data_IF_097938384450
#
_entry.id   IF_097938384450
#
_cell.length_a   1.000
_cell.length_b   1.000
_cell.length_c   1.000
_cell.angle_alpha   90.00
_cell.angle_beta   90.00
_cell.angle_gamma   90.00
#
_symmetry.space_group_name_H-M   'P 1'
#
loop_
_entity.id
_entity.type
_entity.pdbx_description
1 polymer ?
#
# COMPACT_ATOMS: atom_id res chain seq x y z
N UNK A 1 9.48 5.99 7.01
CA UNK A 1 8.48 4.68 7.11
C UNK A 1 9.72 3.98 7.03
N UNK A 2 9.23 2.86 7.39
CA UNK A 2 10.37 1.46 6.84
C UNK A 2 10.15 0.89 5.83
N UNK A 3 10.78 -0.18 5.10
CA UNK A 3 10.55 -0.79 4.07
C UNK A 3 10.89 -2.43 4.27
N UNK A 4 9.30 -2.75 4.36
CA UNK A 4 10.04 -5.06 3.93
C UNK A 4 9.64 -4.88 2.36
N UNK A 5 10.41 -5.82 2.13
CA UNK A 5 11.18 -6.48 0.79
C UNK A 5 11.19 -7.70 0.86
N UNK A 6 10.66 -8.34 2.25
CA UNK A 6 11.08 -9.97 2.57
C UNK A 6 10.08 -10.57 1.14
N UNK A 7 9.38 -10.79 1.09
CA UNK A 7 8.42 -11.31 0.24
C UNK A 7 8.58 -11.19 -1.32
N UNK A 8 8.97 -9.85 -1.89
CA UNK A 8 9.39 -9.81 -3.06
C UNK A 8 10.84 -10.18 -3.02
N UNK A 9 11.33 -10.30 -2.32
CA UNK A 9 12.95 -10.42 -2.36
C UNK A 9 13.14 -12.22 -2.64
N UNK A 10 12.17 -13.10 -1.85
CA UNK A 10 12.10 -14.26 -2.34
C UNK A 10 11.47 -14.81 -3.36
N UNK A 11 10.60 -14.04 -4.35
CA UNK A 11 9.99 -14.07 -5.70
C UNK A 11 11.61 -13.91 -6.47
N UNK A 12 12.52 -13.29 -6.39
CA UNK A 12 13.27 -12.47 -7.08
C UNK A 12 14.47 -13.41 -7.65
N UNK A 13 14.78 -13.66 -6.11
CA UNK A 13 15.89 -14.92 -5.96
C UNK A 13 14.92 -16.22 -6.55
N UNK A 14 14.11 -16.32 -6.65
CA UNK A 14 13.72 -17.61 -7.28
C UNK A 14 13.32 -19.25 -6.52
N UNK A 15 12.49 -18.58 -4.96
CA UNK A 15 12.17 -19.03 -4.13
C UNK A 15 10.74 -20.35 -5.01
N UNK A 16 10.62 -21.26 -4.27
CA UNK A 16 9.22 -21.93 -4.39
C UNK A 16 8.15 -20.89 -4.08
N UNK A 17 6.55 -20.25 -5.00
CA UNK A 17 5.94 -19.61 -3.78
C UNK A 17 5.34 -19.78 -2.86
N UNK A 18 5.31 -20.81 -2.28
CA UNK A 18 4.87 -22.25 -1.63
C UNK A 18 5.78 -21.14 -0.08
N UNK A 19 7.02 -20.96 -0.08
CA UNK A 19 8.27 -20.22 0.79
C UNK A 19 7.55 -18.48 1.23
N UNK A 20 6.57 -18.11 0.32
CA UNK A 20 6.59 -16.43 0.50
C UNK A 20 5.06 -16.60 0.67
N UNK A 21 4.26 -17.82 0.27
CA UNK A 21 2.59 -17.53 -0.08
C UNK A 21 1.76 -17.51 1.43
N UNK A 22 2.40 -18.08 2.26
CA UNK A 22 1.85 -18.69 3.78
C UNK A 22 2.14 -17.11 4.46
N UNK A 23 2.33 -15.77 3.55
CA UNK A 23 2.11 -14.52 4.75
C UNK A 23 1.23 -14.27 5.04
N UNK A 24 0.49 -13.74 5.95
CA UNK A 24 -0.75 -13.29 6.82
C UNK A 24 -1.46 -12.46 5.90
N UNK A 25 -0.57 -11.69 5.19
CA UNK A 25 -0.80 -10.27 3.87
C UNK A 25 -2.08 -10.81 3.13
N UNK A 26 -1.57 -12.16 2.66
CA UNK A 26 -2.97 -13.16 1.80
C UNK A 26 -4.38 -13.50 2.59
N UNK A 27 -4.05 -13.38 3.98
CA UNK A 27 -5.58 -13.84 4.60
C UNK A 27 -6.59 -12.57 4.92
N UNK A 28 -5.47 -10.92 4.65
CA UNK A 28 -6.20 -9.96 5.50
C UNK A 28 -7.12 -9.55 4.97
N UNK A 29 -7.72 -9.56 3.94
CA UNK A 29 -8.52 -8.83 3.12
C UNK A 29 -10.29 -9.07 3.53
N UNK A 30 -10.42 -10.25 4.74
CA UNK A 30 -11.50 -10.53 4.68
C UNK A 30 -12.69 -11.24 4.08
N UNK A 31 -12.15 -11.65 2.72
CA UNK A 31 -12.73 -12.70 1.53
C UNK A 31 -12.15 -13.72 1.57
N UNK A 32 -11.09 -14.05 2.55
CA UNK A 32 -10.61 -15.72 2.61
C UNK A 32 -9.16 -15.38 2.56
N UNK A 33 -8.33 -16.55 1.69
CA UNK A 33 -6.69 -16.28 1.39
C UNK A 33 -6.90 -16.00 -0.27
N UNK A 34 -5.92 -15.16 -0.40
CA UNK A 34 -6.04 -14.44 -1.81
C UNK A 34 -4.15 -14.88 -2.29
N UNK A 35 -3.77 -15.56 -3.24
CA UNK A 35 -2.68 -15.43 -3.47
C UNK A 35 -2.53 -16.03 -5.40
N UNK A 36 -1.83 -15.25 -6.20
CA UNK A 36 -1.78 -15.40 -7.70
C UNK A 36 -0.36 -15.83 -7.71
N UNK A 37 0.21 -16.85 -7.92
CA UNK A 37 1.79 -17.32 -8.60
C UNK A 37 2.54 -16.50 -9.29
N UNK A 38 3.18 -15.22 -9.18
CA UNK A 38 3.61 -14.28 -10.41
C UNK A 38 4.80 -15.11 -10.72
N UNK A 39 4.38 -14.52 -12.16
CA UNK A 39 5.69 -14.98 -13.39
C UNK A 39 7.06 -14.88 -13.35
N UNK A 40 7.62 -16.10 -13.70
CA UNK A 40 8.77 -15.99 -13.29
C UNK A 40 9.22 -15.02 -14.58
N UNK A 41 8.69 -14.62 -16.02
CA UNK A 41 9.05 -13.30 -16.95
C UNK A 41 9.28 -12.43 -16.21
N UNK A 42 8.45 -11.93 -14.99
CA UNK A 42 8.35 -10.39 -14.15
C UNK A 42 9.42 -10.16 -13.83
N UNK A 43 10.62 -11.22 -13.33
CA UNK A 43 11.41 -11.03 -11.87
C UNK A 43 12.29 -9.73 -12.92
N UNK A 44 12.94 -9.69 -13.61
CA UNK A 44 13.80 -8.34 -14.62
C UNK A 44 13.07 -7.42 -14.30
N UNK A 45 11.78 -7.39 -14.68
CA UNK A 45 11.23 -5.91 -14.59
C UNK A 45 10.74 -5.43 -13.05
N UNK A 46 10.78 -6.63 -12.20
CA UNK A 46 10.30 -6.60 -10.79
C UNK A 46 11.04 -5.94 -10.27
N UNK A 47 12.49 -6.33 -10.36
CA UNK A 47 13.67 -6.09 -9.81
C UNK A 47 13.76 -4.71 -10.14
N UNK A 48 13.94 -4.22 -11.27
CA UNK A 48 13.80 -2.70 -11.24
C UNK A 48 13.19 -1.63 -10.64
N UNK A 49 11.80 -2.58 -10.78
CA UNK A 49 10.42 -1.50 -9.94
C UNK A 49 10.94 -1.51 -8.52
N UNK A 50 11.10 -2.85 -7.69
CA UNK A 50 11.54 -2.86 -6.28
C UNK A 50 12.45 -1.65 -6.06
N UNK A 51 14.10 -1.84 -6.61
CA UNK A 51 14.93 -0.50 -6.37
C UNK A 51 14.35 0.37 -6.63
N UNK A 52 13.46 1.07 -7.78
CA UNK A 52 13.05 2.44 -7.71
C UNK A 52 11.68 2.75 -6.39
N UNK A 53 10.80 2.07 -6.54
CA UNK A 53 9.79 2.38 -5.70
C UNK A 53 10.95 2.10 -4.04
N UNK A 54 11.93 1.44 -3.56
CA UNK A 54 12.66 1.21 -2.18
C UNK A 54 13.16 3.13 -2.04
N UNK A 55 13.83 3.47 -3.44
CA UNK A 55 14.53 4.81 -3.45
C UNK A 55 13.46 5.83 -3.31
N UNK A 56 12.81 5.29 -3.68
CA UNK A 56 11.47 6.53 -3.80
C UNK A 56 10.58 6.58 -2.57
N UNK A 57 10.51 5.93 -1.72
CA UNK A 57 9.78 5.35 -0.67
C UNK A 57 10.94 6.26 0.57
N UNK A 58 12.45 5.73 0.65
CA UNK A 58 13.28 5.95 1.24
C UNK A 58 13.46 7.81 1.42
N UNK A 59 13.19 8.10 -0.23
CA UNK A 59 13.16 9.44 -0.17
C UNK A 59 12.10 10.31 -0.65
N UNK A 60 10.72 9.58 0.92
CA UNK A 60 9.36 10.23 0.36
C UNK A 60 9.21 11.42 1.08
N UNK A 61 8.64 12.38 -0.33
CA UNK A 61 8.09 13.60 -0.22
C UNK A 61 6.58 13.89 -0.19
N UNK A 62 5.92 13.82 0.67
CA UNK A 62 4.32 14.16 0.72
C UNK A 62 3.72 14.98 -0.25
N UNK A 63 2.78 14.82 -0.99
CA UNK A 63 2.19 15.50 -2.20
C UNK A 63 1.06 16.22 -1.14
N UNK A 64 0.83 17.95 -1.72
CA UNK A 64 0.47 18.88 -1.13
C UNK A 64 0.61 18.98 0.52
N UNK A 65 1.94 19.16 0.62
CA UNK A 65 2.51 18.87 2.27
C UNK A 65 1.67 20.39 3.45
N UNK A 66 1.68 21.52 2.87
CA UNK A 66 0.76 22.68 3.05
C UNK A 66 -0.61 21.91 3.68
N UNK A 67 -1.54 21.68 3.15
CA UNK A 67 -2.92 21.22 3.01
C UNK A 67 -2.77 19.82 3.97
N UNK A 68 -2.13 19.36 3.52
CA UNK A 68 -1.60 17.91 4.88
C UNK A 68 -1.67 18.34 5.78
N UNK A 69 -0.64 18.84 6.07
CA UNK A 69 -0.19 19.21 7.72
C UNK A 69 -1.22 20.38 8.53
N UNK A 70 -2.08 20.71 7.78
CA UNK A 70 -3.27 21.76 8.32
C UNK A 70 -4.13 20.86 8.85
N UNK A 71 -4.75 19.75 7.44
CA UNK A 71 -5.64 18.97 8.21
C UNK A 71 -5.25 17.83 9.21
N UNK A 72 -3.88 17.10 9.02
CA UNK A 72 -3.21 16.28 9.94
C UNK A 72 -2.10 16.99 10.91
N UNK A 73 -1.73 17.82 11.32
CA UNK A 73 -0.63 18.38 12.23
C UNK A 73 0.20 17.02 12.49
N UNK A 74 -0.16 15.69 13.18
CA UNK A 74 0.09 14.88 13.64
C UNK A 74 0.88 13.63 12.36
N UNK A 75 0.73 14.41 11.01
CA UNK A 75 1.21 13.28 10.13
C UNK A 75 2.25 12.70 9.53
N UNK A 76 3.47 13.92 10.18
CA UNK A 76 5.29 13.43 10.10
C UNK A 76 5.39 11.99 11.44
N UNK A 77 4.76 11.53 12.77
CA UNK A 77 4.58 10.83 13.35
C UNK A 77 3.95 9.71 12.83
N UNK A 78 2.93 9.60 12.44
CA UNK A 78 2.27 8.68 11.08
C UNK A 78 2.94 8.23 10.66
N UNK A 79 3.59 9.00 9.64
CA UNK A 79 4.51 8.21 7.95
C UNK A 79 5.59 7.74 8.99
N UNK A 80 6.47 7.88 10.33
CA UNK A 80 7.18 7.04 11.22
C UNK A 80 6.81 5.51 11.23
N UNK A 81 5.75 5.54 11.88
CA UNK A 81 5.37 4.53 12.54
C UNK A 81 4.94 3.34 11.41
N UNK A 82 4.76 3.76 10.30
CA UNK A 82 4.27 2.64 8.97
C UNK A 82 5.79 2.01 8.33
N UNK A 83 5.29 0.55 8.24
CA UNK A 83 6.01 -0.16 7.44
C UNK A 83 5.19 -0.29 5.85
N UNK A 84 6.19 -0.05 5.01
CA UNK A 84 5.69 -0.02 3.72
C UNK A 84 6.04 -1.88 3.28
N UNK A 85 5.23 -2.31 2.53
CA UNK A 85 5.91 -3.62 2.31
C UNK A 85 5.97 -3.65 0.40
N UNK A 86 6.66 -4.20 0.30
CA UNK A 86 6.96 -4.83 -1.00
C UNK A 86 6.80 -6.28 -1.42
N UNK A 87 5.61 -6.53 -2.11
CA UNK A 87 5.69 -8.12 -2.65
C UNK A 87 4.98 -8.07 -4.01
N UNK A 88 4.38 -9.07 -3.82
CA UNK A 88 4.08 -9.70 -5.33
C UNK A 88 2.96 -11.01 -4.70
N UNK A 89 1.38 -10.58 -5.79
CA UNK A 89 1.02 -11.99 -5.72
C UNK A 89 -0.26 -11.65 -5.28
N UNK A 90 -0.87 -10.44 -4.99
CA UNK A 90 -1.94 -10.48 -4.98
C UNK A 90 -2.85 -10.43 -6.33
N UNK A 91 -3.94 -10.90 -6.60
CA UNK A 91 -5.02 -10.73 -7.56
C UNK A 91 -5.32 -9.02 -8.32
N UNK A 92 -5.73 -8.93 -9.30
CA UNK A 92 -6.29 -7.43 -9.40
C UNK A 92 -7.61 -7.16 -8.69
N UNK A 93 -7.28 -5.94 -8.35
CA UNK A 93 -6.72 -4.89 -8.37
C UNK A 93 -6.18 -4.17 -7.04
N UNK A 94 -5.49 -4.82 -6.69
CA UNK A 94 -5.01 -5.20 -5.54
C UNK A 94 -3.48 -4.58 -5.75
N UNK A 95 -3.23 -3.55 -5.98
CA UNK A 95 -2.31 -2.53 -6.52
C UNK A 95 -1.49 -1.84 -5.00
N UNK A 96 -1.92 -1.12 -4.49
CA UNK A 96 -1.71 -0.71 -3.40
C UNK A 96 -3.06 -0.80 -2.45
N UNK A 97 -2.43 -1.21 -0.97
CA UNK A 97 -3.40 -0.78 0.13
C UNK A 97 -2.99 -0.82 1.20
N UNK A 98 -3.79 -0.46 2.55
CA UNK A 98 -3.66 0.05 4.16
C UNK A 98 -4.35 -1.82 4.52
N UNK A 99 -3.18 -2.43 4.96
CA UNK A 99 -3.58 -3.38 6.17
C UNK A 99 -3.50 -3.44 7.57
N UNK A 100 -4.20 -3.66 8.15
CA UNK A 100 -4.32 -4.33 9.97
C UNK A 100 -3.30 -5.57 10.65
N UNK A 101 -2.57 -5.86 11.26
CA UNK A 101 -1.93 -6.96 11.93
C UNK A 101 -1.57 -6.75 13.56
N UNK A 102 -1.86 -7.44 14.29
CA UNK A 102 -1.85 -6.93 15.38
C UNK A 102 -1.78 -5.67 15.96
N UNK A 103 -2.68 -5.12 15.82
CA UNK A 103 -2.90 -3.42 15.84
C UNK A 103 -1.67 -2.96 15.74
N UNK A 104 -0.83 -3.12 14.53
CA UNK A 104 0.19 -2.41 13.41
C UNK A 104 -0.27 -2.67 12.07
N UNK A 105 -0.27 -1.30 11.50
CA UNK A 105 -1.07 -0.85 10.42
C UNK A 105 -0.13 -1.20 9.22
N UNK A 106 0.24 -1.58 7.93
CA UNK A 106 1.33 -1.84 6.72
C UNK A 106 0.46 -1.16 5.41
N UNK A 107 1.60 -0.44 5.17
CA UNK A 107 1.06 -0.10 3.33
C UNK A 107 1.88 -1.01 2.50
N UNK A 108 0.82 -1.92 1.88
CA UNK A 108 1.70 -3.28 0.79
C UNK A 108 1.47 -2.47 -0.39
N UNK A 109 2.36 -2.79 -1.47
CA UNK A 109 2.31 -2.53 -2.70
C UNK A 109 2.77 -4.14 -3.49
N UNK A 110 2.06 -4.29 -3.96
CA UNK A 110 2.06 -5.52 -4.83
C UNK A 110 2.58 -4.75 -6.59
N UNK A 111 3.94 -5.25 -6.50
CA UNK A 111 4.92 -5.11 -7.38
C UNK A 111 4.25 -5.41 -9.16
N UNK A 112 3.65 -6.60 -9.01
CA UNK A 112 3.57 -7.28 -10.08
C UNK A 112 1.88 -6.24 -10.71
N UNK A 113 1.34 -6.15 -9.27
CA UNK A 113 -0.39 -5.14 -10.08
C UNK A 113 0.24 -3.75 -9.85
N UNK A 114 1.06 -3.12 -9.73
CA UNK A 114 1.85 -1.88 -9.93
C UNK A 114 2.17 -2.02 -11.56
N UNK A 115 2.62 -3.19 -11.97
CA UNK A 115 2.63 -3.28 -13.53
C UNK A 115 4.28 -2.49 -14.48
N UNK A 116 4.56 -2.79 -15.27
CA UNK A 116 5.71 -2.58 -15.98
C UNK A 116 5.87 -0.67 -15.91
N UNK A 117 4.82 -0.37 -16.41
CA UNK A 117 4.38 1.06 -17.22
C UNK A 117 4.69 1.54 -15.41
N UNK A 118 4.83 1.26 -14.57
CA UNK A 118 5.53 2.20 -13.38
C UNK A 118 6.57 2.31 -13.23
N UNK A 119 7.58 1.71 -14.31
CA UNK A 119 8.99 1.62 -14.39
C UNK A 119 9.52 3.13 -14.96
N UNK A 120 8.74 3.88 -15.76
CA UNK A 120 8.40 5.11 -16.52
C UNK A 120 8.58 6.34 -15.31
N UNK A 121 10.61 7.18 -16.19
CA UNK A 121 11.19 8.32 -15.05
C UNK A 121 10.41 9.05 -14.24
N UNK A 122 9.10 9.38 -15.31
CA UNK A 122 8.07 10.01 -14.10
C UNK A 122 7.16 9.64 -13.13
N UNK A 123 7.00 8.29 -13.32
CA UNK A 123 6.33 7.88 -12.37
C UNK A 123 7.02 7.95 -11.26
N UNK A 124 6.04 8.63 -9.97
CA UNK A 124 6.45 8.60 -8.74
C UNK A 124 5.21 7.71 -7.67
N UNK A 125 5.98 6.81 -6.60
CA UNK A 125 4.88 6.41 -6.29
C UNK A 125 4.60 7.30 -4.64
N UNK A 126 4.82 8.07 -4.78
CA UNK A 126 4.66 9.49 -3.19
C UNK A 126 3.42 9.64 -3.33
N UNK A 127 2.74 9.64 -4.72
CA UNK A 127 1.04 10.06 -4.31
C UNK A 127 0.68 9.49 -3.87
N UNK A 128 0.62 7.69 -4.02
CA UNK A 128 -0.28 6.46 -4.02
C UNK A 128 0.34 6.32 -2.29
N UNK A 129 1.48 6.46 -2.12
CA UNK A 129 1.76 6.90 -0.35
C UNK A 129 1.36 8.05 0.25
N UNK A 130 1.33 8.94 -0.40
CA UNK A 130 0.18 9.70 0.29
C UNK A 130 -1.34 9.69 0.48
N UNK A 131 -1.53 9.45 -0.30
CA UNK A 131 -3.18 8.66 -0.69
C UNK A 131 -3.23 7.46 0.63
N UNK A 132 -2.97 6.85 0.47
CA UNK A 132 -2.61 5.65 1.89
C UNK A 132 -2.41 6.31 3.18
N UNK A 133 -1.40 7.06 3.34
CA UNK A 133 -1.26 8.14 4.64
C UNK A 133 -2.36 8.79 5.10
N UNK A 134 -3.79 9.55 4.06
CA UNK A 134 -4.53 9.90 4.53
C UNK A 134 -5.53 9.18 4.97
N UNK A 135 -5.75 7.96 4.48
CA UNK A 135 -6.78 6.93 4.91
C UNK A 135 -6.27 6.92 6.34
N UNK A 136 -5.06 6.67 6.90
CA UNK A 136 -4.43 5.99 8.15
C UNK A 136 -5.23 7.54 8.93
N UNK A 137 -4.69 8.60 8.49
CA UNK A 137 -4.81 9.92 9.51
C UNK A 137 -6.29 9.56 9.48
N UNK A 138 -6.99 9.78 8.72
CA UNK A 138 -8.06 9.99 8.17
C UNK A 138 -9.79 8.96 9.83
N UNK A 139 -9.02 7.70 9.67
CA UNK A 139 -9.32 6.69 10.55
C UNK A 139 -9.04 6.25 11.65
N UNK A 140 -7.59 7.54 12.28
CA UNK A 140 -7.29 7.49 13.80
C UNK A 140 -8.49 8.87 13.77
N UNK A 141 -8.82 9.80 13.29
CA UNK A 141 -10.33 10.84 13.68
C UNK A 141 -11.65 10.44 13.82
N UNK A 142 -11.80 9.71 12.51
CA UNK A 142 -13.37 9.17 12.31
C UNK A 142 -13.01 7.83 12.24
N UNK A 143 -13.37 7.42 12.77
CA UNK A 143 -12.76 5.63 13.23
C UNK A 143 -14.52 4.81 12.11
N UNK A 144 -14.64 4.27 11.44
CA UNK A 144 -15.13 3.19 11.13
C UNK A 144 -16.07 2.61 11.81
N UNK A 145 -17.50 2.52 11.80
CA UNK A 145 -17.99 2.38 12.70
C UNK A 145 -18.29 0.25 12.69
N UNK A 146 -18.49 -0.53 13.21
CA UNK A 146 -18.70 -2.07 13.24
C UNK A 146 -20.19 -2.36 12.70
N UNK A 147 -20.34 -3.42 11.91
CA UNK A 147 -22.16 -3.28 11.67
C UNK A 147 -23.07 -1.93 11.51
N UNK A 148 -22.15 -1.23 9.86
CA UNK A 148 -23.22 -0.51 9.62
C UNK A 148 -24.03 -0.64 8.63
N UNK A 149 -24.99 -0.12 8.60
CA UNK A 149 -26.24 -0.36 7.19
C UNK A 149 -25.14 -0.08 5.81
N UNK A 150 -26.20 -0.80 4.85
CA UNK A 150 -24.82 -0.88 3.38
C UNK A 150 -25.01 0.92 2.98
N UNK A 151 -26.28 1.83 3.29
CA UNK A 151 -25.92 2.81 2.47
C UNK A 151 -24.79 3.93 3.36
N UNK A 152 -24.79 3.90 4.94
CA UNK A 152 -23.68 4.20 5.71
C UNK A 152 -22.37 3.77 5.16
N UNK A 153 -22.38 2.33 5.07
CA UNK A 153 -21.24 1.97 4.59
C UNK A 153 -20.39 2.04 3.60
N UNK A 154 -21.80 2.55 2.72
CA UNK A 154 -20.97 3.41 1.11
C UNK A 154 -20.97 4.38 1.65
N UNK A 155 -21.95 5.22 1.99
CA UNK A 155 -21.06 6.54 2.36
C UNK A 155 -20.36 7.13 2.85
N UNK A 156 -19.71 5.97 3.94
CA UNK A 156 -18.35 6.20 4.88
C UNK A 156 -17.01 6.00 3.57
N UNK A 157 -17.41 4.72 3.18
CA UNK A 157 -16.47 4.35 1.81
C UNK A 157 -16.33 5.50 0.48
N UNK A 158 -17.27 5.82 0.23
CA UNK A 158 -17.25 6.95 -0.83
C UNK A 158 -16.45 8.22 -0.26
N UNK A 159 -16.93 8.93 0.88
CA UNK A 159 -16.02 9.71 1.50
C UNK A 159 -14.59 9.61 1.77
N UNK A 160 -14.44 8.51 2.48
CA UNK A 160 -13.15 8.14 2.58
C UNK A 160 -12.09 8.34 1.21
N UNK A 161 -12.42 7.09 0.33
CA UNK A 161 -11.73 7.53 -0.67
C UNK A 161 -12.10 8.88 -1.76
N UNK A 162 -12.70 9.12 -1.52
CA UNK A 162 -12.90 11.17 -2.12
C UNK A 162 -12.27 11.66 -1.59
N UNK A 163 -12.05 12.17 -0.41
CA UNK A 163 -11.49 12.98 0.24
C UNK A 163 -9.75 12.48 0.39
N UNK A 164 -9.63 11.09 0.12
CA UNK A 164 -8.19 11.00 0.23
C UNK A 164 -7.59 11.17 -1.73
N UNK A 165 -8.45 11.19 -2.48
CA UNK A 165 -8.12 11.80 -3.79
C UNK A 165 -7.89 13.20 -3.83
N UNK A 166 -9.07 14.00 -3.05
CA UNK A 166 -9.11 15.35 -3.43
C UNK A 166 -7.67 16.32 -2.79
N UNK A 167 -7.59 15.70 -1.38
CA UNK A 167 -6.23 16.12 -1.07
C UNK A 167 -4.67 16.42 -1.79
N UNK A 168 -5.02 14.97 -3.20
CA UNK A 168 -3.72 14.88 -3.80
C UNK A 168 -3.49 15.70 -5.22
N UNK A 169 -4.88 16.93 -5.58
CA UNK A 169 -5.03 17.28 -6.44
C UNK A 169 -4.54 18.79 -6.00
#
# INVERSE_FOLDING_TARGET
>A
MRVDDSIVQKYLNGQEPISYSDCWIYSALGRGYVFETPKPLDREWVTQLCKKLKDQIMNFVQRNIKLVKQLFPSFDDVEKEYTVMLVVGFPDPYDAMVLEHDGKGYIVFDLTQFGKDSLDENYSCHGVLTHELIHICLHQKYRRIQNMSYIDDLNYTAFDEGFAHKILV
#
